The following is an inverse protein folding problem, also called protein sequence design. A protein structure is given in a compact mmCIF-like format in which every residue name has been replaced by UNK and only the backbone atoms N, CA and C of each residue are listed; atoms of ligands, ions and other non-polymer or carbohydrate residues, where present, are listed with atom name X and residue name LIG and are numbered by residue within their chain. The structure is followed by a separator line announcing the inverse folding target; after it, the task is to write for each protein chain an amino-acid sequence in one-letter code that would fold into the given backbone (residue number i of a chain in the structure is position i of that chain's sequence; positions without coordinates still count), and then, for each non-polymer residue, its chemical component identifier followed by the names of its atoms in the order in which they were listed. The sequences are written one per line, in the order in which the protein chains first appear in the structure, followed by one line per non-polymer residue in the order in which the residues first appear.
data_IF_823436789179
#
_entry.id   IF_823436789179
#
_cell.length_a   1.000
_cell.length_b   1.000
_cell.length_c   1.000
_cell.angle_alpha   90.00
_cell.angle_beta   90.00
_cell.angle_gamma   90.00
#
_symmetry.space_group_name_H-M   'P 1'
#
loop_
_entity.id
_entity.type
_entity.pdbx_description
1 polymer ?
#
# COMPACT_ATOMS: atom_id res chain seq x y z
N UNK A 1 19.45 -46.14 24.19
CA UNK A 1 17.79 -45.33 24.94
C UNK A 1 17.13 -46.31 24.92
N UNK A 2 16.23 -47.05 25.47
CA UNK A 2 15.15 -48.09 25.18
C UNK A 2 14.07 -47.58 24.53
N UNK A 3 13.36 -48.29 23.85
CA UNK A 3 12.07 -47.75 23.29
C UNK A 3 11.05 -47.20 23.76
N UNK A 4 11.33 -47.86 25.07
CA UNK A 4 10.09 -46.91 25.97
C UNK A 4 10.49 -45.81 26.54
N UNK A 5 11.62 -45.58 26.97
CA UNK A 5 11.92 -43.72 27.03
C UNK A 5 11.96 -43.06 25.64
N UNK A 6 12.18 -43.34 24.52
CA UNK A 6 11.74 -42.43 22.92
C UNK A 6 10.31 -42.75 23.31
N UNK A 7 9.71 -43.23 23.43
CA UNK A 7 7.55 -43.14 23.22
C UNK A 7 7.37 -41.86 24.28
N UNK A 8 7.92 -41.90 25.64
CA UNK A 8 7.64 -41.12 27.03
C UNK A 8 8.06 -40.14 26.53
N UNK A 9 9.43 -40.04 25.93
CA UNK A 9 10.30 -38.27 25.28
C UNK A 9 9.34 -37.86 24.31
N UNK A 10 9.06 -38.84 23.26
CA UNK A 10 7.38 -38.12 21.93
C UNK A 10 6.52 -37.80 22.73
N UNK A 11 5.84 -38.15 23.76
CA UNK A 11 4.21 -38.46 24.53
C UNK A 11 4.51 -36.71 24.94
N UNK A 12 5.83 -37.04 25.86
CA UNK A 12 5.89 -35.41 26.74
C UNK A 12 6.03 -34.18 25.67
N UNK A 13 6.72 -34.42 24.30
CA UNK A 13 6.76 -33.30 23.44
C UNK A 13 5.67 -33.24 22.63
N UNK A 14 5.01 -34.07 22.38
CA UNK A 14 3.14 -33.76 21.80
C UNK A 14 2.38 -32.62 22.94
N UNK A 15 2.33 -33.39 23.96
CA UNK A 15 1.59 -32.52 25.37
C UNK A 15 2.25 -31.10 25.61
N UNK A 16 3.51 -30.59 25.27
CA UNK A 16 3.95 -29.73 25.31
C UNK A 16 3.47 -28.98 24.25
N UNK A 17 3.76 -29.25 22.94
CA UNK A 17 3.36 -28.97 21.69
C UNK A 17 1.40 -28.36 21.70
N UNK A 18 0.98 -29.18 22.52
CA UNK A 18 -0.23 -29.43 22.41
C UNK A 18 -1.16 -28.05 23.63
N UNK A 19 -0.06 -27.34 24.37
CA UNK A 19 -0.22 -26.91 25.42
C UNK A 19 -0.82 -27.24 26.48
N UNK A 20 -0.87 -29.11 26.91
CA UNK A 20 -1.80 -29.57 27.64
C UNK A 20 -0.70 -29.18 28.83
N UNK A 21 0.62 -29.17 28.74
CA UNK A 21 1.64 -29.10 30.16
C UNK A 21 1.56 -27.61 29.96
N UNK A 22 0.91 -27.41 31.75
CA UNK A 22 1.25 -25.62 31.82
C UNK A 22 2.73 -25.44 32.51
N UNK A 23 3.65 -26.39 32.84
CA UNK A 23 5.06 -26.02 33.46
C UNK A 23 5.57 -25.86 32.41
N UNK A 24 5.47 -26.23 31.16
CA UNK A 24 6.61 -26.38 29.99
C UNK A 24 5.67 -25.71 28.90
N UNK A 25 6.38 -24.11 28.97
CA UNK A 25 5.76 -23.69 27.30
C UNK A 25 6.42 -24.16 26.28
N UNK A 26 6.53 -24.10 25.16
CA UNK A 26 7.24 -24.12 24.13
C UNK A 26 7.85 -22.36 23.96
N UNK A 27 9.17 -22.34 23.76
CA UNK A 27 9.89 -20.99 24.48
C UNK A 27 9.75 -20.65 23.12
N UNK A 28 9.25 -20.01 22.50
CA UNK A 28 8.73 -18.68 21.23
C UNK A 28 8.43 -17.20 21.87
N UNK A 29 9.24 -16.94 22.60
CA UNK A 29 9.12 -15.36 22.79
C UNK A 29 9.69 -14.96 22.23
N UNK A 30 10.14 -14.83 20.93
CA UNK A 30 10.10 -14.78 19.48
C UNK A 30 9.10 -13.40 19.93
N UNK A 31 8.19 -13.31 19.42
CA UNK A 31 6.88 -12.42 18.99
C UNK A 31 6.78 -11.69 20.71
N UNK A 32 7.10 -12.14 21.59
CA UNK A 32 7.27 -11.04 22.56
C UNK A 32 8.56 -10.08 22.51
N UNK A 33 9.52 -10.60 22.26
CA UNK A 33 10.23 -9.83 22.07
C UNK A 33 10.54 -8.98 20.92
N UNK A 34 9.63 -9.20 19.99
CA UNK A 34 9.75 -8.58 18.64
C UNK A 34 8.02 -8.49 18.38
N UNK A 35 7.38 -7.89 18.94
CA UNK A 35 6.11 -7.73 18.97
C UNK A 35 5.42 -6.67 17.20
N UNK A 36 6.01 -6.29 16.83
CA UNK A 36 5.86 -5.52 15.61
C UNK A 36 6.62 -5.84 14.46
N UNK A 37 7.29 -7.28 14.35
CA UNK A 37 7.51 -8.22 13.50
C UNK A 37 6.54 -9.04 12.97
N UNK A 38 6.23 -8.96 11.63
CA UNK A 38 5.46 -9.48 10.73
C UNK A 38 3.82 -8.94 11.09
N UNK A 39 3.48 -7.86 11.52
CA UNK A 39 2.51 -7.43 11.98
C UNK A 39 2.18 -6.71 10.61
N UNK A 40 1.28 -6.93 9.76
CA UNK A 40 0.82 -6.52 8.57
C UNK A 40 -0.58 -5.89 8.51
N UNK A 41 -0.53 -4.84 8.12
CA UNK A 41 -2.07 -4.22 8.11
C UNK A 41 -2.05 -3.14 6.37
N UNK A 42 -3.40 -3.66 6.53
CA UNK A 42 -3.83 -2.62 5.15
C UNK A 42 -4.06 -1.07 5.52
N UNK A 43 -3.21 -0.04 5.04
CA UNK A 43 -3.12 1.46 5.54
C UNK A 43 -5.21 1.58 4.88
N UNK A 44 -5.41 2.59 5.56
CA UNK A 44 -7.08 2.67 5.90
C UNK A 44 -7.10 3.82 4.53
N UNK A 45 -6.25 4.96 4.57
CA UNK A 45 -6.08 5.88 4.10
C UNK A 45 -6.18 5.77 2.25
N UNK A 46 -7.06 6.02 1.72
CA UNK A 46 -6.82 5.97 0.02
C UNK A 46 -5.94 7.04 -0.46
N UNK A 47 -4.94 6.78 -1.34
CA UNK A 47 -4.22 7.50 -1.96
C UNK A 47 -4.59 9.03 -2.44
N UNK A 48 -3.83 9.75 -2.44
CA UNK A 48 -4.57 11.44 -2.94
C UNK A 48 -3.98 11.68 -4.65
N UNK A 49 -5.43 11.65 -5.79
CA UNK A 49 -4.96 11.27 -6.92
C UNK A 49 -4.08 12.39 -7.94
N UNK A 50 -4.44 13.45 -7.40
CA UNK A 50 -3.59 15.12 -7.32
C UNK A 50 -2.81 15.62 -6.44
N UNK A 51 -1.53 15.69 -6.87
CA UNK A 51 -0.65 16.62 -6.00
C UNK A 51 -1.30 17.60 -5.34
N UNK A 52 -1.09 17.48 -3.74
CA UNK A 52 -1.82 19.47 -3.19
C UNK A 52 -1.50 20.28 -3.92
N UNK A 53 -2.50 21.53 -4.23
CA UNK A 53 -2.11 22.69 -4.33
C UNK A 53 -1.24 23.52 -3.16
N UNK A 54 0.19 23.79 -3.72
CA UNK A 54 1.16 24.43 -2.57
C UNK A 54 0.18 25.71 -1.96
N UNK A 55 -0.16 25.64 -1.36
CA UNK A 55 -0.59 26.87 -0.82
C UNK A 55 0.78 27.85 -0.82
N UNK A 56 0.84 29.04 -0.63
CA UNK A 56 2.10 30.00 0.04
C UNK A 56 2.45 30.16 1.31
N UNK A 57 3.39 29.91 1.59
CA UNK A 57 3.67 29.90 2.73
C UNK A 57 4.34 31.13 3.30
N UNK A 58 4.13 32.41 2.24
CA UNK A 58 4.40 33.75 2.80
C UNK A 58 3.12 34.59 2.28
N UNK A 59 2.87 35.27 2.90
CA UNK A 59 2.12 36.73 2.24
C UNK A 59 2.72 37.72 1.41
N UNK A 60 2.49 37.73 0.61
CA UNK A 60 3.47 39.23 -0.05
C UNK A 60 2.70 40.05 0.14
N UNK A 61 1.69 40.45 0.66
CA UNK A 61 1.00 41.63 1.46
C UNK A 61 2.38 42.58 2.53
N UNK A 62 2.11 41.55 3.51
CA UNK A 62 3.11 41.59 4.64
C UNK A 62 4.69 42.23 4.75
N UNK A 63 4.89 41.55 2.96
CA UNK A 63 6.54 41.31 2.50
C UNK A 63 6.71 42.89 2.26
N UNK A 64 5.39 43.25 1.55
CA UNK A 64 5.94 44.74 0.95
C UNK A 64 5.70 45.57 2.15
N UNK A 65 4.76 45.81 2.87
CA UNK A 65 4.57 46.31 4.49
C UNK A 65 5.39 46.50 5.29
N UNK A 66 6.21 45.46 5.51
CA UNK A 66 7.99 45.49 6.04
C UNK A 66 9.07 45.71 5.08
N UNK A 67 9.05 46.24 3.71
CA UNK A 67 9.89 46.19 3.10
C UNK A 67 9.73 47.77 3.05
N UNK A 68 8.68 48.46 3.09
CA UNK A 68 8.68 49.73 2.81
C UNK A 68 8.98 50.75 4.33
N UNK A 69 8.36 49.86 5.37
CA UNK A 69 8.64 50.23 6.67
C UNK A 69 10.17 50.42 6.54
N UNK A 70 11.21 49.42 5.99
CA UNK A 70 12.64 49.53 6.05
C UNK A 70 13.26 50.27 5.42
N UNK A 71 12.70 50.19 4.00
CA UNK A 71 13.28 50.97 3.46
C UNK A 71 12.66 52.56 2.97
N UNK A 72 11.92 52.68 3.68
CA UNK A 72 10.98 54.34 3.49
C UNK A 72 10.36 54.55 2.33
N UNK A 73 10.21 53.25 1.64
CA UNK A 73 9.49 53.35 0.22
C UNK A 73 9.01 52.63 -0.67
N UNK A 74 7.74 52.50 -1.15
CA UNK A 74 7.56 51.35 -1.66
C UNK A 74 8.11 50.43 -2.99
N UNK A 75 7.76 49.41 -2.56
CA UNK A 75 8.38 48.65 -3.58
C UNK A 75 7.55 48.93 -5.19
N UNK A 76 8.43 49.20 -5.87
CA UNK A 76 7.70 49.34 -7.28
C UNK A 76 7.54 47.89 -8.11
N UNK A 77 6.53 47.81 -8.93
CA UNK A 77 6.20 46.61 -9.50
C UNK A 77 7.49 46.33 -10.30
N UNK A 78 7.74 45.42 -11.72
CA UNK A 78 8.27 45.22 -12.19
C UNK A 78 8.47 45.65 -13.56
N UNK A 79 9.17 46.70 -13.86
CA UNK A 79 9.52 47.01 -14.73
C UNK A 79 10.04 46.88 -16.58
N UNK A 80 9.05 45.86 -17.42
CA UNK A 80 9.55 44.89 -18.09
C UNK A 80 10.12 46.00 -19.94
N UNK A 81 11.00 46.48 -20.11
CA UNK A 81 11.36 47.18 -21.46
C UNK A 81 10.78 46.99 -22.48
N UNK A 82 10.84 44.88 -23.29
CA UNK A 82 10.14 44.06 -23.70
C UNK A 82 9.00 43.91 -23.50
N UNK A 83 8.34 44.11 -24.27
CA UNK A 83 6.77 42.92 -23.79
C UNK A 83 6.66 41.93 -24.08
N UNK A 84 7.31 41.02 -24.84
CA UNK A 84 7.61 40.05 -25.18
C UNK A 84 8.21 39.04 -23.94
N UNK A 85 8.92 39.79 -23.10
CA UNK A 85 9.32 39.33 -22.27
C UNK A 85 7.98 39.61 -20.61
N UNK A 86 7.15 39.82 -21.21
CA UNK A 86 6.53 40.29 -19.89
C UNK A 86 5.91 38.38 -19.20
N UNK A 87 5.77 38.57 -17.80
CA UNK A 87 5.57 36.90 -17.51
C UNK A 87 3.59 37.17 -17.41
N UNK A 88 3.28 35.90 -18.02
CA UNK A 88 1.83 36.00 -18.56
C UNK A 88 0.84 36.67 -16.88
N UNK A 89 -0.30 37.36 -17.69
CA UNK A 89 -1.15 37.29 -16.65
C UNK A 89 -2.21 36.64 -16.06
N UNK A 90 -1.31 36.00 -14.70
CA UNK A 90 -2.36 35.01 -14.09
C UNK A 90 -1.45 33.83 -13.11
N UNK A 91 0.09 34.59 -13.69
CA UNK A 91 0.85 34.02 -13.16
C UNK A 91 1.18 34.31 -11.18
N UNK A 92 1.64 33.33 -10.15
CA UNK A 92 1.57 33.78 -8.94
C UNK A 92 2.72 33.31 -8.59
N UNK A 93 3.09 33.73 -7.79
CA UNK A 93 4.24 33.04 -6.78
C UNK A 93 4.00 32.25 -6.06
N UNK A 94 4.89 30.79 -6.28
CA UNK A 94 4.71 30.11 -5.45
C UNK A 94 4.95 29.86 -3.96
N UNK A 95 5.81 30.84 -3.47
CA UNK A 95 6.23 31.40 -2.05
C UNK A 95 5.28 32.36 -1.28
N UNK A 96 5.14 33.42 -2.08
CA UNK A 96 4.21 34.51 -1.03
C UNK A 96 3.30 34.62 -1.60
N UNK A 97 2.79 33.96 -2.76
CA UNK A 97 1.24 34.64 -3.64
C UNK A 97 1.28 35.73 -4.55
N UNK A 98 2.63 36.27 -4.83
CA UNK A 98 2.82 37.14 -4.88
C UNK A 98 2.12 37.76 -6.86
N UNK A 99 1.71 38.30 -6.69
CA UNK A 99 1.12 38.37 -8.72
C UNK A 99 2.03 38.66 -9.66
N UNK A 100 1.32 38.38 -11.10
CA UNK A 100 2.63 38.69 -12.47
C UNK A 100 3.41 39.91 -12.09
N UNK A 101 2.63 41.12 -11.83
CA UNK A 101 3.20 42.15 -11.93
C UNK A 101 4.27 42.52 -11.18
N UNK A 102 5.05 41.53 -9.88
CA UNK A 102 6.02 41.09 -9.09
C UNK A 102 7.03 40.28 -9.50
N UNK A 103 6.76 39.32 -11.30
CA UNK A 103 7.23 38.89 -11.49
C UNK A 103 8.13 38.55 -12.21
N UNK A 104 9.17 38.00 -13.16
CA UNK A 104 10.38 37.81 -13.84
C UNK A 104 10.96 37.13 -14.78
N UNK A 105 11.26 37.00 -15.82
CA UNK A 105 12.35 36.14 -16.06
C UNK A 105 13.62 36.15 -16.09
N UNK A 106 14.19 35.08 -14.81
CA UNK A 106 15.71 35.31 -14.20
C UNK A 106 16.98 35.47 -15.48
N UNK A 107 16.29 34.29 -16.47
CA UNK A 107 17.34 33.93 -17.46
C UNK A 107 17.05 34.29 -19.05
N UNK A 108 16.14 35.74 -18.84
CA UNK A 108 16.44 36.00 -20.48
C UNK A 108 15.54 35.64 -21.48
N UNK A 109 16.23 35.35 -22.75
CA UNK A 109 15.77 34.95 -23.85
C UNK A 109 15.18 33.57 -23.34
N UNK A 110 15.75 32.74 -22.14
CA UNK A 110 15.50 31.40 -22.30
C UNK A 110 14.02 31.14 -21.63
N UNK A 111 13.74 32.30 -20.70
CA UNK A 111 12.10 32.20 -20.00
C UNK A 111 11.81 30.94 -19.59
N UNK A 112 12.79 30.28 -18.55
CA UNK A 112 12.86 29.16 -18.04
C UNK A 112 12.75 28.81 -16.74
N UNK A 113 13.13 30.11 -16.05
CA UNK A 113 12.93 30.37 -14.70
C UNK A 113 12.42 31.88 -14.29
N UNK A 114 11.33 31.92 -13.27
CA UNK A 114 10.47 32.91 -13.06
C UNK A 114 11.27 33.70 -11.44
N UNK A 115 11.73 34.86 -11.27
CA UNK A 115 11.84 35.80 -9.97
C UNK A 115 11.23 36.41 -9.62
N UNK A 116 10.69 36.05 -8.66
CA UNK A 116 9.70 36.85 -7.55
C UNK A 116 10.64 37.87 -6.87
N UNK A 117 10.20 39.77 -7.47
CA UNK A 117 10.41 40.33 -6.70
C UNK A 117 10.60 40.68 -4.89
N UNK A 118 9.33 40.48 -4.97
CA UNK A 118 9.11 40.73 -3.27
C UNK A 118 9.43 39.78 -1.92
N UNK A 119 9.85 38.34 -2.75
CA UNK A 119 10.41 37.21 -1.43
C UNK A 119 11.92 36.57 -2.25
N UNK A 120 11.94 37.50 -3.43
CA UNK A 120 13.44 36.71 -4.42
C UNK A 120 13.50 35.48 -4.73
N UNK A 121 12.16 34.64 -4.39
CA UNK A 121 12.33 33.14 -4.70
C UNK A 121 12.39 32.71 -6.43
N UNK A 122 12.89 31.53 -6.62
CA UNK A 122 13.17 31.32 -7.94
C UNK A 122 11.89 30.32 -8.25
N UNK A 123 11.82 29.90 -9.15
CA UNK A 123 10.42 28.67 -9.69
C UNK A 123 10.87 28.95 -10.86
N UNK A 124 11.00 27.04 -11.75
CA UNK A 124 10.70 27.09 -12.87
C UNK A 124 9.18 26.79 -13.81
N UNK A 125 9.44 27.42 -14.48
CA UNK A 125 8.01 27.77 -15.39
C UNK A 125 7.74 26.69 -15.96
N UNK A 126 8.33 25.63 -16.82
CA UNK A 126 8.22 24.32 -16.83
C UNK A 126 9.12 23.45 -15.84
N UNK A 127 8.76 23.03 -14.71
CA UNK A 127 9.34 21.56 -14.31
C UNK A 127 9.89 21.01 -15.08
N UNK A 128 11.70 20.91 -15.48
CA UNK A 128 12.13 19.33 -16.19
C UNK A 128 11.20 18.02 -15.96
N UNK A 129 11.04 18.04 -14.69
CA UNK A 129 10.72 16.82 -13.75
C UNK A 129 9.30 16.68 -13.17
N UNK A 130 8.09 17.06 -13.74
CA UNK A 130 6.90 17.08 -13.40
C UNK A 130 6.65 15.54 -12.82
N UNK A 131 7.10 15.12 -11.37
CA UNK A 131 6.37 14.01 -11.35
C UNK A 131 4.79 13.21 -11.80
N UNK A 132 4.89 12.37 -12.67
CA UNK A 132 3.61 12.25 -13.71
C UNK A 132 2.94 10.63 -12.41
N UNK A 133 3.07 10.93 -11.34
CA UNK A 133 2.96 10.02 -10.52
C UNK A 133 1.25 9.81 -10.44
N UNK A 134 0.66 8.90 -9.90
CA UNK A 134 -0.45 8.62 -10.68
C UNK A 134 -0.94 8.44 -9.29
N UNK A 135 -0.41 8.88 -7.92
CA UNK A 135 -1.15 8.32 -6.69
C UNK A 135 0.15 9.01 -5.91
N UNK A 136 -0.01 9.87 -4.44
CA UNK A 136 0.34 10.80 -3.61
C UNK A 136 -0.14 10.36 -2.21
N UNK A 137 0.74 10.56 -1.47
CA UNK A 137 1.01 9.51 -0.49
C UNK A 137 0.07 10.86 0.34
N UNK A 138 -1.37 9.96 1.14
CA UNK A 138 -1.93 10.98 2.06
C UNK A 138 -1.16 11.66 3.16
N UNK A 139 0.00 10.86 3.87
CA UNK A 139 0.50 11.46 4.89
C UNK A 139 1.35 12.84 4.70
N UNK A 140 2.66 12.63 3.51
CA UNK A 140 3.05 13.87 3.31
C UNK A 140 3.54 14.08 1.54
N UNK A 141 1.90 13.64 0.92
CA UNK A 141 1.52 14.20 0.15
C UNK A 141 3.01 14.07 -1.54
N UNK A 142 3.86 12.97 -0.74
CA UNK A 142 4.91 12.88 -1.67
C UNK A 142 4.04 12.11 -3.03
N UNK A 143 5.00 12.21 -3.98
CA UNK A 143 4.44 10.61 -5.24
C UNK A 143 4.83 9.40 -4.93
N UNK A 144 3.88 8.77 -5.17
CA UNK A 144 4.29 7.19 -4.82
C UNK A 144 4.85 6.64 -5.57
N UNK A 145 5.39 5.85 -5.83
CA UNK A 145 6.34 4.89 -7.02
C UNK A 145 5.31 3.47 -7.03
N UNK A 146 5.25 3.45 -8.49
CA UNK A 146 5.13 1.69 -8.56
C UNK A 146 6.22 0.83 -7.91
N UNK A 147 5.69 -0.21 -7.11
CA UNK A 147 6.60 -0.99 -6.31
C UNK A 147 7.05 -2.22 -7.29
N UNK A 148 5.48 -2.97 -6.72
CA UNK A 148 5.00 -4.28 -7.52
C UNK A 148 3.87 -4.56 -8.64
N UNK A 149 4.21 -5.12 -9.38
CA UNK A 149 3.20 -5.24 -10.41
C UNK A 149 2.83 -6.82 -10.89
N UNK A 150 1.42 -6.79 -10.80
CA UNK A 150 0.89 -8.10 -10.99
C UNK A 150 -0.56 -8.29 -12.13
N UNK A 151 -0.84 -9.46 -12.40
CA UNK A 151 -2.05 -9.34 -13.51
C UNK A 151 -3.19 -8.74 -12.58
N UNK A 152 -3.17 -9.10 -10.83
CA UNK A 152 -4.78 -8.53 -11.18
C UNK A 152 -4.39 -7.15 -10.00
N UNK A 153 -3.23 -7.15 -9.69
CA UNK A 153 -2.50 -5.52 -8.66
C UNK A 153 -1.71 -5.14 -9.09
N UNK A 154 -1.53 -4.20 -9.11
CA UNK A 154 -0.67 -2.78 -8.92
C UNK A 154 -0.33 -2.10 -7.37
N UNK A 155 0.57 -2.31 -6.63
CA UNK A 155 1.31 -1.74 -5.76
C UNK A 155 2.14 -0.94 -5.68
N UNK A 156 1.77 0.09 -5.14
CA UNK A 156 2.75 1.44 -5.11
C UNK A 156 2.68 1.91 -3.68
N UNK A 157 3.93 2.62 -3.37
CA UNK A 157 4.84 2.47 -2.28
C UNK A 157 5.42 4.37 -2.03
N UNK A 158 5.43 4.59 -1.02
CA UNK A 158 6.19 6.13 -0.75
C UNK A 158 7.43 5.26 -0.14
N UNK A 159 8.59 5.93 -0.88
CA UNK A 159 9.54 6.25 -0.91
C UNK A 159 10.45 7.48 0.16
N UNK A 160 9.63 8.14 0.72
CA UNK A 160 9.65 9.74 1.17
C UNK A 160 10.19 9.63 2.88
N UNK A 161 11.53 9.38 2.97
CA UNK A 161 12.07 9.06 4.37
C UNK A 161 11.94 10.20 5.40
N UNK A 162 11.25 11.17 5.09
CA UNK A 162 10.76 12.50 5.95
C UNK A 162 9.34 12.34 5.87
N UNK A 163 8.28 11.10 5.29
CA UNK A 163 6.97 10.59 5.70
C UNK A 163 6.46 10.95 7.25
N UNK A 164 5.77 11.66 7.96
CA UNK A 164 5.18 11.25 9.06
C UNK A 164 4.86 9.74 9.60
N UNK A 165 4.16 9.19 8.52
CA UNK A 165 3.91 7.84 9.16
C UNK A 165 4.81 6.65 9.17
N UNK A 166 6.04 7.00 8.12
CA UNK A 166 7.44 6.18 8.50
C UNK A 166 7.73 6.01 9.67
N UNK A 167 8.44 8.00 9.79
CA UNK A 167 9.17 8.20 10.79
C UNK A 167 7.87 7.56 12.28
N UNK A 168 7.03 8.12 12.57
CA UNK A 168 5.82 7.31 13.43
C UNK A 168 6.39 6.22 13.61
N UNK A 169 6.03 4.98 12.40
CA UNK A 169 6.46 3.33 12.83
C UNK A 169 7.67 3.15 13.11
N UNK A 170 8.55 3.82 12.24
CA UNK A 170 9.74 3.38 12.76
C UNK A 170 10.16 3.95 14.30
N UNK A 171 9.99 4.67 14.97
CA UNK A 171 9.65 4.93 16.53
C UNK A 171 9.20 4.01 17.18
N UNK A 172 8.42 3.18 17.13
CA UNK A 172 7.56 2.15 17.23
C UNK A 172 8.39 1.27 17.46
N UNK A 173 9.66 0.46 16.62
CA UNK A 173 10.50 -0.30 17.00
C UNK A 173 11.27 -0.19 17.98
N UNK A 174 11.48 -1.11 18.98
CA UNK A 174 12.29 -1.40 19.98
C UNK A 174 13.86 -1.49 19.25
N UNK A 175 14.72 -1.35 20.29
CA UNK A 175 16.27 -2.23 20.12
C UNK A 175 16.63 -3.41 19.02
N UNK A 176 16.09 -4.25 19.18
CA UNK A 176 16.31 -5.42 18.49
C UNK A 176 15.08 -5.58 17.26
N UNK A 177 14.26 -4.78 17.06
CA UNK A 177 13.49 -4.40 16.14
C UNK A 177 14.26 -3.61 14.86
N UNK A 178 15.03 -2.55 15.53
CA UNK A 178 15.38 -1.90 14.78
C UNK A 178 16.86 -2.55 14.10
N UNK A 179 17.38 -3.58 14.87
CA UNK A 179 18.70 -4.07 14.27
C UNK A 179 18.28 -5.13 13.36
N UNK A 180 17.21 -5.56 13.55
CA UNK A 180 16.27 -6.88 12.96
C UNK A 180 16.00 -6.30 11.52
N UNK A 181 15.31 -5.20 11.23
CA UNK A 181 14.78 -4.62 10.54
C UNK A 181 16.20 -3.69 9.41
N UNK A 182 17.10 -3.56 9.95
CA UNK A 182 17.93 -3.50 8.81
C UNK A 182 18.99 -4.49 8.16
N UNK A 183 18.23 -6.02 8.22
CA UNK A 183 18.32 -7.22 7.83
C UNK A 183 16.98 -7.92 6.83
N UNK A 184 15.89 -7.37 7.65
CA UNK A 184 14.61 -8.14 7.37
C UNK A 184 13.59 -6.97 7.27
N UNK A 185 14.13 -6.07 6.63
CA UNK A 185 13.42 -4.89 7.01
C UNK A 185 11.74 -5.02 6.18
N UNK A 186 11.60 -6.11 5.03
CA UNK A 186 10.42 -6.53 4.40
C UNK A 186 9.71 -7.12 5.59
N UNK A 187 10.17 -7.74 6.71
CA UNK A 187 8.82 -8.30 7.80
C UNK A 187 8.22 -7.39 8.61
N UNK A 188 8.82 -5.74 8.32
CA UNK A 188 8.20 -4.60 9.03
C UNK A 188 7.53 -3.66 8.23
N UNK A 189 5.75 -3.52 8.80
CA UNK A 189 5.15 -2.89 7.58
C UNK A 189 5.30 -1.66 8.44
N UNK A 190 6.56 -0.41 7.82
CA UNK A 190 6.65 0.81 8.10
C UNK A 190 6.57 1.71 7.21
N UNK A 191 6.06 1.72 5.46
CA UNK A 191 5.97 2.66 4.58
C UNK A 191 4.09 2.51 4.41
N UNK A 192 3.57 3.75 4.00
CA UNK A 192 2.42 3.77 3.31
C UNK A 192 2.80 2.81 1.81
N UNK A 193 1.85 1.83 1.91
CA UNK A 193 1.48 1.23 0.65
C UNK A 193 -0.59 1.10 -0.05
N UNK A 194 -0.32 1.32 -1.38
CA UNK A 194 -1.45 1.17 -1.71
C UNK A 194 -1.43 0.45 -2.81
N UNK A 195 -3.08 -0.82 -2.77
CA UNK A 195 -3.05 -1.88 -3.34
C UNK A 195 -4.23 -1.11 -4.99
N UNK A 196 -4.05 -1.49 -5.78
CA UNK A 196 -4.72 -1.01 -7.38
C UNK A 196 -5.24 -2.52 -7.71
N UNK A 197 -6.28 -2.97 -7.25
CA UNK A 197 -6.84 -4.24 -7.99
C UNK A 197 -7.10 -4.17 -9.60
N UNK A 198 -6.67 -5.01 -10.05
CA UNK A 198 -7.38 -4.40 -11.26
C UNK A 198 -8.66 -5.79 -12.41
N UNK A 199 -9.48 -6.01 -11.07
CA UNK A 199 -10.66 -7.02 -11.45
C UNK A 199 -11.82 -6.54 -12.21
N UNK A 200 -11.82 -7.44 -13.00
CA UNK A 200 -13.35 -6.83 -14.16
C UNK A 200 -14.52 -7.37 -13.17
N UNK A 201 -15.51 -6.67 -13.96
CA UNK A 201 -16.69 -6.68 -13.04
C UNK A 201 -17.26 -8.61 -13.05
N UNK A 202 -17.23 -9.17 -14.42
CA UNK A 202 -17.45 -10.40 -14.22
C UNK A 202 -16.40 -11.07 -13.07
N UNK A 203 -15.26 -10.70 -12.74
CA UNK A 203 -15.12 -11.72 -12.16
C UNK A 203 -15.25 -11.51 -10.58
N UNK A 204 -15.53 -10.29 -10.72
CA UNK A 204 -16.63 -9.95 -8.88
C UNK A 204 -17.84 -10.35 -8.88
N UNK A 205 -18.17 -11.26 -10.03
CA UNK A 205 -19.55 -11.88 -9.85
C UNK A 205 -19.59 -13.24 -8.95
N UNK A 206 -19.96 -13.21 -8.22
CA UNK A 206 -20.05 -14.07 -6.89
C UNK A 206 -20.92 -15.16 -7.93
N UNK A 207 -20.93 -16.65 -7.96
CA UNK A 207 -21.74 -17.75 -8.07
C UNK A 207 -22.55 -17.38 -7.00
N UNK A 208 -23.89 -17.04 -7.28
CA UNK A 208 -25.08 -17.44 -6.61
C UNK A 208 -25.17 -18.90 -6.82
N UNK A 209 -25.42 -19.25 -5.75
CA UNK A 209 -25.79 -20.78 -5.52
C UNK A 209 -27.14 -20.79 -6.73
N UNK A 210 -27.11 -21.85 -7.38
CA UNK A 210 -27.82 -22.37 -8.18
C UNK A 210 -29.44 -22.13 -7.53
N UNK A 211 -30.67 -21.79 -7.19
CA UNK A 211 -31.85 -22.29 -6.61
C UNK A 211 -32.47 -23.73 -7.82
N UNK A 212 -31.34 -24.75 -7.80
CA UNK A 212 -32.17 -25.91 -8.05
C UNK A 212 -32.01 -26.31 -6.56
N UNK A 213 -34.10 -26.34 -6.02
CA UNK A 213 -33.98 -27.21 -4.64
C UNK A 213 -33.30 -26.94 -3.47
N UNK A 214 -33.92 -25.78 -2.92
CA UNK A 214 -33.43 -25.40 -1.31
C UNK A 214 -34.10 -26.94 -0.46
N UNK A 215 -34.64 -28.39 -0.90
CA UNK A 215 -34.85 -29.01 -0.59
C UNK A 215 -33.36 -30.14 -0.25
N UNK A 216 -32.52 -29.38 -0.80
CA UNK A 216 -31.25 -30.95 -1.49
C UNK A 216 -30.41 -31.18 0.44
N UNK A 217 -30.42 -29.72 1.00
CA UNK A 217 -29.99 -29.82 2.54
C UNK A 217 -30.27 -30.89 3.42
N UNK A 218 -31.89 -31.33 3.19
CA UNK A 218 -31.74 -32.17 3.79
C UNK A 218 -32.09 -33.27 3.33
N UNK A 219 -31.86 -33.74 1.75
CA UNK A 219 -31.64 -35.06 1.51
C UNK A 219 -30.10 -35.79 1.65
N UNK A 220 -29.07 -35.21 2.68
CA UNK A 220 -28.14 -35.78 3.14
C UNK A 220 -28.32 -36.66 4.07
N UNK A 221 -27.65 -38.03 3.08
CA UNK A 221 -27.92 -39.24 4.54
C UNK A 221 -26.44 -39.59 5.30
N UNK A 222 -25.32 -38.45 5.11
CA UNK A 222 -24.28 -38.14 6.12
C UNK A 222 -24.83 -37.72 7.23
N UNK A 223 -24.04 -38.19 8.17
CA UNK A 223 -24.11 -37.62 10.02
C UNK A 223 -24.15 -36.05 9.48
N UNK A 224 -24.74 -35.43 10.60
CA UNK A 224 -24.81 -34.37 10.91
C UNK A 224 -23.44 -33.59 11.39
N UNK A 225 -22.38 -34.61 11.62
CA UNK A 225 -21.04 -33.89 11.84
C UNK A 225 -20.09 -34.12 10.76
N UNK A 226 -20.58 -34.81 9.64
CA UNK A 226 -19.87 -34.78 8.62
C UNK A 226 -20.47 -33.62 7.95
N UNK A 227 -21.72 -33.14 7.58
CA UNK A 227 -22.36 -31.85 7.06
C UNK A 227 -22.09 -30.77 7.89
N UNK A 228 -22.10 -30.91 9.14
CA UNK A 228 -21.04 -29.37 9.84
C UNK A 228 -19.71 -29.40 9.36
N UNK A 229 -18.94 -30.11 9.40
CA UNK A 229 -17.36 -29.84 9.13
C UNK A 229 -17.01 -29.94 7.17
N UNK A 230 -18.23 -30.40 6.40
CA UNK A 230 -17.93 -30.19 5.49
C UNK A 230 -18.70 -28.45 5.05
N UNK A 231 -19.41 -28.09 5.75
CA UNK A 231 -19.97 -26.58 5.30
C UNK A 231 -19.18 -25.44 6.22
N UNK A 232 -18.44 -25.71 7.54
CA UNK A 232 -17.86 -25.21 8.08
C UNK A 232 -16.22 -25.24 7.32
N UNK A 233 -15.57 -25.98 6.62
CA UNK A 233 -14.60 -26.29 5.89
C UNK A 233 -14.79 -25.01 4.75
N UNK A 234 -16.20 -25.04 3.96
CA UNK A 234 -16.46 -24.67 2.75
C UNK A 234 -17.03 -23.04 3.08
N UNK A 235 -17.16 -22.30 4.19
CA UNK A 235 -17.26 -21.03 4.85
C UNK A 235 -15.88 -20.51 4.94
N UNK A 236 -14.72 -21.46 5.84
CA UNK A 236 -13.43 -21.23 6.27
C UNK A 236 -12.87 -20.81 4.44
N UNK A 237 -13.06 -21.71 3.85
CA UNK A 237 -12.11 -21.53 2.36
C UNK A 237 -12.82 -20.54 2.01
N UNK A 238 -14.44 -20.22 2.10
CA UNK A 238 -15.22 -19.33 1.11
C UNK A 238 -14.04 -17.76 1.37
N UNK A 239 -13.70 -17.70 2.90
CA UNK A 239 -13.25 -16.81 3.62
C UNK A 239 -11.59 -16.92 3.49
N UNK A 240 -11.09 -17.72 3.23
CA UNK A 240 -9.26 -17.56 2.67
C UNK A 240 -8.76 -17.33 1.39
N UNK A 241 -10.50 -18.00 0.57
CA UNK A 241 -9.44 -17.87 -0.99
C UNK A 241 -10.78 -17.11 -1.73
N UNK A 242 -10.53 -15.82 -1.53
CA UNK A 242 -10.45 -15.34 -2.68
C UNK A 242 -9.58 -15.45 -3.72
N UNK A 243 -8.50 -16.01 -3.90
CA UNK A 243 -7.28 -15.93 -4.87
C UNK A 243 -7.01 -17.19 -5.55
N UNK A 244 -7.49 -18.62 -5.43
CA UNK A 244 -7.62 -19.58 -5.77
C UNK A 244 -8.69 -20.81 -6.25
N UNK A 245 -9.38 -20.37 -6.83
CA UNK A 245 -10.77 -20.86 -6.75
C UNK A 245 -10.86 -22.17 -7.93
N UNK A 246 -9.94 -22.14 -8.60
CA UNK A 246 -9.59 -23.17 -9.72
C UNK A 246 -8.80 -24.56 -9.40
N UNK A 247 -7.97 -24.48 -8.74
CA UNK A 247 -7.47 -25.84 -8.12
C UNK A 247 -7.64 -27.07 -6.76
N UNK A 248 -8.76 -26.41 -5.99
CA UNK A 248 -9.17 -27.25 -5.20
C UNK A 248 -10.74 -27.86 -5.66
N UNK A 249 -11.01 -27.30 -6.91
CA UNK A 249 -12.54 -27.81 -7.86
C UNK A 249 -11.98 -29.60 -8.01
N UNK A 250 -11.05 -29.63 -8.39
CA UNK A 250 -9.83 -30.68 -8.78
C UNK A 250 -10.10 -32.03 -7.39
N UNK A 251 -9.62 -31.77 -6.45
CA UNK A 251 -8.90 -32.36 -5.53
C UNK A 251 -10.55 -32.69 -4.21
N UNK A 252 -11.51 -31.94 -4.15
CA UNK A 252 -12.15 -32.42 -3.34
C UNK A 252 -13.64 -33.12 -4.24
N UNK A 253 -14.10 -33.34 -5.30
CA UNK A 253 -14.54 -33.98 -6.71
C UNK A 253 -13.85 -34.96 -6.68
N UNK A 254 -12.68 -35.88 -6.56
CA UNK A 254 -11.81 -37.27 -7.34
C UNK A 254 -12.05 -38.09 -5.76
N UNK A 255 -12.66 -37.71 -5.05
CA UNK A 255 -12.93 -38.87 -3.98
C UNK A 255 -14.58 -39.24 -4.67
N UNK A 256 -14.64 -40.44 -4.85
CA UNK A 256 -15.27 -41.35 -5.73
C UNK A 256 -16.27 -41.98 -4.85
N UNK A 257 -17.52 -40.63 -5.57
CA UNK A 257 -18.88 -41.25 -5.63
C UNK A 257 -19.13 -42.41 -7.26
N UNK A 258 -18.47 -43.05 -7.68
CA UNK A 258 -18.98 -43.92 -8.40
C UNK A 258 -19.80 -44.17 -8.34
N UNK A 259 -20.74 -44.00 -9.44
CA UNK A 259 -21.41 -44.96 -10.32
C UNK A 259 -21.18 -44.02 -11.97
N UNK A 260 -21.20 -45.63 -12.88
CA UNK A 260 -20.36 -45.34 -14.40
C UNK A 260 -21.12 -44.32 -14.97
N UNK A 261 -19.38 -43.55 -15.76
CA UNK A 261 -19.48 -44.05 -17.41
C UNK A 261 -18.55 -42.77 -17.60
N UNK A 262 -17.48 -43.44 -18.38
CA UNK A 262 -16.99 -43.47 -19.49
C UNK A 262 -16.54 -42.28 -20.19
N UNK A 263 -15.32 -41.53 -20.48
CA UNK A 263 -14.84 -41.36 -21.80
C UNK A 263 -14.46 -40.02 -21.96
N UNK A 264 -12.82 -39.85 -21.84
CA UNK A 264 -11.97 -38.83 -22.77
C UNK A 264 -11.57 -37.15 -22.60
N UNK A 265 -10.56 -37.16 -22.28
CA UNK A 265 -9.48 -37.26 -23.16
C UNK A 265 -7.55 -36.58 -22.21
N UNK A 266 -6.74 -37.05 -22.38
CA UNK A 266 -5.82 -36.29 -21.49
C UNK A 266 -5.51 -35.17 -22.66
N UNK A 267 -4.71 -34.11 -21.95
CA UNK A 267 -3.33 -33.53 -22.23
C UNK A 267 -2.81 -33.02 -21.31
N UNK A 268 -1.14 -33.27 -21.63
CA UNK A 268 -0.24 -33.17 -20.56
C UNK A 268 0.35 -31.93 -20.07
N UNK A 269 0.70 -30.99 -19.27
CA UNK A 269 1.52 -29.81 -19.02
C UNK A 269 2.93 -30.36 -17.99
N UNK A 270 3.78 -30.61 -19.35
CA UNK A 270 5.24 -30.19 -19.52
C UNK A 270 5.63 -29.26 -17.99
N UNK A 271 6.22 -29.68 -17.20
CA UNK A 271 7.69 -28.46 -16.64
C UNK A 271 8.43 -28.47 -16.98
N UNK A 272 8.98 -27.66 -17.09
CA UNK A 272 10.57 -27.06 -16.39
C UNK A 272 10.71 -25.63 -17.04
N UNK A 273 12.04 -25.35 -16.45
CA UNK A 273 12.77 -25.79 -14.70
C UNK A 273 12.67 -24.73 -14.12
#
# INVERSE_FOLDING_TARGET
MKRKEIEEIIQGLLDVLANRNPLIKPKDDFQEKHPNYRDFFVDPNPPLKVPPKTRPKLDWRKLLSTYEEKKGHPLKEVNTKNPATKVPKGSICKICGAPYRYLYFNDGKKRTQLKCKVCSSLSQVHPRHRNKAKYFCPHCSYSLYLWKERRDVSIYKCDNDRCPSFLKNKAKLNFRERILAKIKSSQFKLRYQYREYHFTEEELKHSLPEEKDSSSLFKIYNSLNTLCLALTLSHIFRYLCQKDRLYFRQCLFFTHLSSNSSQLHRDGCSLLP
#
